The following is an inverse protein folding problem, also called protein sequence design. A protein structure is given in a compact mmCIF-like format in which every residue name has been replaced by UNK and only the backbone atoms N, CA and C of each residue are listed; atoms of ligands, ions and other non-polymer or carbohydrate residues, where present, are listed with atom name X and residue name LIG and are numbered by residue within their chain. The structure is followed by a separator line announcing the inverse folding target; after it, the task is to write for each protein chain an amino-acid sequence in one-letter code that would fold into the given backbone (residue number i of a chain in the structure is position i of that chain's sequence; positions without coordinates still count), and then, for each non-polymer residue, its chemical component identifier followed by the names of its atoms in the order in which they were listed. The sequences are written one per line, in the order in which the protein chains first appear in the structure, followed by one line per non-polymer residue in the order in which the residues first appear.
data_IF_078727752657
#
_entry.id   IF_078727752657
#
_cell.length_a   1.000
_cell.length_b   1.000
_cell.length_c   1.000
_cell.angle_alpha   90.00
_cell.angle_beta   90.00
_cell.angle_gamma   90.00
#
_symmetry.space_group_name_H-M   'P 1'
#
loop_
_entity.id
_entity.type
_entity.pdbx_description
1 polymer ?
#
# COMPACT_ATOMS: atom_id res chain seq x y z
N UNK A 1 -1.06 3.55 35.07
CA UNK A 1 -0.35 4.28 34.04
C UNK A 1 -1.30 3.19 33.38
N UNK A 2 -1.94 3.59 32.42
CA UNK A 2 -2.58 2.67 31.64
C UNK A 2 -1.94 1.76 30.43
N UNK A 3 -1.60 0.46 30.17
CA UNK A 3 -1.17 -0.22 29.44
C UNK A 3 -1.51 0.22 28.42
N UNK A 4 -1.41 0.49 27.63
CA UNK A 4 -1.49 0.42 25.60
C UNK A 4 -1.73 -0.97 25.33
N UNK A 5 -2.64 -1.05 24.73
CA UNK A 5 -3.19 -2.48 24.67
C UNK A 5 -2.58 -3.20 23.46
N UNK A 6 -1.60 -4.58 24.41
CA UNK A 6 -0.57 -5.30 23.55
C UNK A 6 -1.73 -6.21 22.49
N UNK A 7 -2.52 -5.54 21.26
CA UNK A 7 -3.30 -6.24 20.75
C UNK A 7 -2.58 -7.27 19.54
N UNK A 8 -3.95 -7.97 19.18
CA UNK A 8 -3.73 -9.38 18.38
C UNK A 8 -3.42 -8.13 16.97
N UNK A 9 -3.58 -7.29 16.64
CA UNK A 9 -3.70 -6.78 15.55
C UNK A 9 -2.34 -6.14 15.68
N UNK A 10 -2.14 -5.55 16.80
CA UNK A 10 -0.47 -4.67 16.98
C UNK A 10 0.50 -6.11 16.76
N UNK A 11 0.15 -6.98 17.35
CA UNK A 11 1.32 -8.13 17.20
C UNK A 11 1.52 -8.58 16.06
N UNK A 12 0.69 -8.63 15.33
CA UNK A 12 0.52 -9.23 13.70
C UNK A 12 1.67 -8.22 12.91
N UNK A 13 1.49 -6.49 13.35
CA UNK A 13 2.48 -5.66 12.64
C UNK A 13 3.60 -5.72 12.71
N UNK A 14 3.96 -6.36 14.24
CA UNK A 14 5.03 -6.43 14.77
C UNK A 14 6.07 -7.25 14.64
N UNK A 15 5.00 -8.34 14.02
CA UNK A 15 5.46 -9.86 13.39
C UNK A 15 5.92 -9.42 12.03
N UNK A 16 5.37 -8.41 10.90
CA UNK A 16 5.79 -8.25 9.46
C UNK A 16 6.77 -7.59 9.56
N UNK A 17 6.93 -6.59 10.15
CA UNK A 17 7.91 -5.58 10.88
C UNK A 17 9.34 -6.44 11.05
N UNK A 18 9.20 -7.28 11.80
CA UNK A 18 10.42 -8.19 11.91
C UNK A 18 10.97 -9.20 10.31
N UNK A 19 10.15 -9.54 9.84
CA UNK A 19 10.46 -9.79 8.42
C UNK A 19 10.71 -9.09 7.59
N UNK A 20 10.05 -7.26 7.52
CA UNK A 20 10.38 -6.19 6.42
C UNK A 20 12.15 -5.89 7.20
N UNK A 21 12.21 -6.13 8.10
CA UNK A 21 13.62 -5.63 8.56
C UNK A 21 14.88 -6.25 8.42
N UNK A 22 14.49 -7.87 8.89
CA UNK A 22 15.44 -8.73 8.28
C UNK A 22 15.56 -8.83 6.79
N UNK A 23 14.17 -8.52 6.02
CA UNK A 23 14.44 -8.91 4.37
C UNK A 23 15.63 -7.34 3.88
N UNK A 24 15.21 -6.32 4.74
CA UNK A 24 15.94 -5.15 4.77
C UNK A 24 17.51 -5.51 4.81
N UNK A 25 17.84 -6.17 6.01
CA UNK A 25 19.35 -6.69 6.38
C UNK A 25 19.89 -7.35 5.50
N UNK A 26 18.77 -8.33 4.64
CA UNK A 26 19.58 -9.28 4.15
C UNK A 26 19.95 -8.30 2.52
N UNK A 27 19.23 -7.22 1.94
CA UNK A 27 19.12 -6.22 1.07
C UNK A 27 20.45 -5.74 0.99
N UNK A 28 21.16 -5.15 2.08
CA UNK A 28 22.33 -4.63 2.27
C UNK A 28 22.33 -3.55 3.44
N UNK A 29 21.17 -3.58 4.68
CA UNK A 29 20.79 -2.66 5.80
C UNK A 29 22.16 -3.10 6.80
N UNK A 30 22.92 -3.41 6.77
CA UNK A 30 23.81 -4.39 7.75
C UNK A 30 23.62 -3.77 9.18
N UNK A 31 23.50 -2.59 9.29
CA UNK A 31 23.12 -2.00 11.12
C UNK A 31 21.59 -2.68 11.57
N UNK A 32 21.15 -3.05 10.49
CA UNK A 32 19.98 -3.65 11.39
C UNK A 32 20.10 -5.27 11.83
N UNK A 33 20.23 -5.15 13.31
CA UNK A 33 20.57 -6.58 13.89
C UNK A 33 18.87 -6.08 15.06
N UNK A 34 19.12 -7.95 15.68
CA UNK A 34 17.91 -8.52 16.19
C UNK A 34 17.49 -7.21 17.75
N UNK A 35 18.44 -6.21 18.22
CA UNK A 35 18.62 -5.16 19.46
C UNK A 35 17.80 -4.05 18.70
N UNK A 36 18.18 -3.54 17.74
CA UNK A 36 17.56 -2.62 16.86
C UNK A 36 16.17 -2.99 16.69
N UNK A 37 16.04 -3.94 16.02
CA UNK A 37 14.46 -4.37 15.32
C UNK A 37 13.66 -4.05 16.69
N UNK A 38 14.42 -5.12 17.92
CA UNK A 38 13.39 -5.07 18.96
C UNK A 38 13.23 -3.70 19.93
N UNK A 39 13.92 -3.05 19.73
CA UNK A 39 13.80 -1.68 20.34
C UNK A 39 13.05 -0.74 19.50
N UNK A 40 12.81 -1.09 18.08
CA UNK A 40 11.89 -0.07 16.91
C UNK A 40 10.45 -0.37 17.39
N UNK A 41 10.40 -1.97 17.67
CA UNK A 41 9.01 -2.49 17.75
C UNK A 41 8.26 -2.72 19.05
N UNK A 42 9.40 -1.93 20.25
CA UNK A 42 8.99 -1.98 21.51
C UNK A 42 8.79 -3.73 21.93
N UNK A 43 9.52 -4.69 21.37
CA UNK A 43 9.20 -5.87 21.74
C UNK A 43 10.80 -6.57 22.42
N UNK A 44 10.44 -7.93 22.58
CA UNK A 44 11.99 -8.51 23.00
C UNK A 44 12.41 -8.88 22.27
N UNK A 45 13.94 -9.19 22.18
CA UNK A 45 14.96 -9.50 21.26
C UNK A 45 14.58 -11.72 20.79
N UNK A 46 14.20 -11.85 21.83
CA UNK A 46 13.55 -13.40 22.10
C UNK A 46 11.85 -13.18 20.60
N UNK A 47 11.22 -12.13 20.73
CA UNK A 47 10.50 -12.21 19.87
C UNK A 47 10.69 -11.71 18.68
N UNK A 48 11.89 -11.23 18.19
CA UNK A 48 12.48 -11.22 17.13
C UNK A 48 12.91 -12.28 15.99
N UNK A 49 13.79 -13.14 17.47
CA UNK A 49 14.38 -14.08 16.70
C UNK A 49 13.29 -14.92 16.28
N UNK A 50 11.81 -15.49 16.80
CA UNK A 50 11.20 -16.19 16.57
C UNK A 50 10.30 -15.71 15.53
N UNK A 51 10.55 -14.70 14.73
CA UNK A 51 9.77 -13.94 13.88
C UNK A 51 10.52 -13.19 12.83
N UNK A 52 11.35 -12.87 12.65
CA UNK A 52 12.53 -12.28 11.54
C UNK A 52 12.49 -13.25 10.64
N UNK A 53 12.95 -14.30 10.96
CA UNK A 53 13.46 -15.98 9.74
C UNK A 53 11.95 -16.30 8.82
N UNK A 54 10.80 -15.84 9.52
CA UNK A 54 10.16 -16.48 9.21
C UNK A 54 9.54 -16.12 7.82
N UNK A 55 8.36 -16.73 7.00
CA UNK A 55 7.67 -15.94 5.50
C UNK A 55 6.38 -15.54 6.08
N UNK A 56 6.32 -13.89 5.32
CA UNK A 56 4.86 -13.48 5.62
C UNK A 56 3.69 -14.39 6.12
N UNK A 57 3.37 -15.51 4.99
CA UNK A 57 2.48 -16.70 5.47
C UNK A 57 2.52 -17.27 6.99
N UNK A 58 3.65 -17.58 7.35
CA UNK A 58 3.59 -17.81 8.81
C UNK A 58 3.74 -17.04 9.81
N UNK A 59 3.64 -15.49 9.46
CA UNK A 59 2.99 -14.32 10.08
C UNK A 59 1.35 -14.57 10.39
N UNK A 60 0.49 -14.91 9.23
CA UNK A 60 -1.13 -15.62 9.26
C UNK A 60 -1.07 -16.80 9.14
N UNK A 61 -0.66 -17.54 9.25
CA UNK A 61 -0.55 -18.86 9.25
C UNK A 61 -1.71 -19.24 10.66
N UNK A 62 -1.94 -18.34 11.55
CA UNK A 62 -3.22 -18.60 12.36
C UNK A 62 -4.53 -18.19 11.96
N UNK A 63 -4.61 -16.86 10.21
CA UNK A 63 -5.61 -16.95 9.83
C UNK A 63 -5.51 -17.79 8.64
N UNK A 64 -5.57 -19.09 8.58
CA UNK A 64 -5.91 -19.67 7.06
C UNK A 64 -7.21 -19.34 6.31
N UNK A 65 -6.69 -18.51 5.42
CA UNK A 65 -7.59 -18.06 4.49
C UNK A 65 -6.96 -17.00 3.53
N UNK A 66 -6.03 -16.58 3.41
CA UNK A 66 -5.21 -15.18 2.43
C UNK A 66 -4.56 -15.90 1.21
N UNK A 67 -5.38 -15.43 0.11
CA UNK A 67 -5.28 -16.15 -1.46
C UNK A 67 -3.68 -16.17 -2.11
N UNK A 68 -3.72 -16.69 -3.17
CA UNK A 68 -2.26 -17.00 -3.58
C UNK A 68 -1.15 -15.66 -3.46
N UNK A 69 0.33 -15.89 -3.40
CA UNK A 69 1.73 -14.53 -3.28
C UNK A 69 1.32 -13.84 -4.52
N UNK A 70 1.32 -12.50 -4.37
CA UNK A 70 1.69 -11.13 -5.66
C UNK A 70 3.32 -11.88 -5.09
N UNK A 71 4.08 -12.06 -6.13
CA UNK A 71 5.31 -12.02 -6.23
C UNK A 71 5.63 -10.64 -7.27
N UNK A 72 6.99 -10.07 -6.16
CA UNK A 72 6.97 -8.98 -6.59
C UNK A 72 7.57 -8.62 -7.97
N UNK A 73 7.36 -7.70 -8.81
CA UNK A 73 7.78 -7.93 -10.44
C UNK A 73 9.57 -7.26 -10.56
N UNK A 74 10.18 -8.10 -11.59
CA UNK A 74 11.37 -7.70 -12.12
C UNK A 74 11.46 -5.74 -11.66
N UNK A 75 10.64 -5.05 -12.26
CA UNK A 75 11.30 -3.73 -11.91
C UNK A 75 11.11 -3.35 -10.54
N UNK A 76 10.28 -3.61 -9.57
CA UNK A 76 10.32 -4.02 -8.36
C UNK A 76 11.39 -3.97 -7.58
N UNK A 77 11.78 -5.08 -7.84
CA UNK A 77 13.52 -6.15 -7.13
C UNK A 77 14.34 -4.93 -7.97
N UNK A 78 14.16 -4.83 -9.32
CA UNK A 78 14.95 -3.98 -9.52
C UNK A 78 14.90 -2.44 -8.50
N UNK A 79 14.32 -1.88 -8.39
CA UNK A 79 14.32 -0.78 -7.34
C UNK A 79 14.75 -0.91 -6.48
N UNK A 80 14.37 -2.03 -5.66
CA UNK A 80 15.19 -2.71 -4.62
C UNK A 80 16.31 -2.69 -4.74
N UNK A 81 17.12 -3.32 -5.36
CA UNK A 81 18.61 -3.42 -5.91
C UNK A 81 19.38 -1.87 -5.89
N UNK A 82 18.45 -1.26 -6.40
CA UNK A 82 18.96 -0.11 -6.99
C UNK A 82 18.66 1.45 -5.60
N UNK A 83 18.27 0.82 -5.25
CA UNK A 83 17.70 1.60 -3.42
C UNK A 83 18.71 0.58 -2.02
N UNK A 84 19.90 0.18 -3.07
CA UNK A 84 20.48 -0.59 -1.65
C UNK A 84 21.39 0.35 -0.81
N UNK A 85 21.98 1.67 -1.39
CA UNK A 85 22.72 2.49 -1.13
C UNK A 85 21.66 3.92 0.00
N UNK A 86 20.50 3.82 -0.19
CA UNK A 86 19.71 4.34 0.56
C UNK A 86 19.65 4.37 2.37
N UNK A 87 19.77 5.99 2.60
CA UNK A 87 19.81 6.26 3.83
C UNK A 87 18.38 6.27 4.20
N UNK A 88 18.22 6.16 5.95
CA UNK A 88 16.75 6.69 6.29
C UNK A 88 15.98 8.12 5.58
N UNK A 89 17.40 8.89 5.80
CA UNK A 89 16.82 10.25 4.96
C UNK A 89 16.39 10.11 3.20
N UNK A 90 16.58 9.24 2.98
CA UNK A 90 16.53 9.14 1.09
C UNK A 90 14.97 8.76 1.25
N UNK A 91 14.81 7.95 2.23
CA UNK A 91 13.28 6.97 2.34
C UNK A 91 12.30 8.23 2.72
N UNK A 92 12.88 9.00 3.82
CA UNK A 92 11.66 9.83 4.29
C UNK A 92 11.06 11.11 3.09
N UNK A 93 12.51 10.86 2.34
CA UNK A 93 12.08 12.03 1.26
C UNK A 93 11.18 11.50 -0.10
N UNK A 94 10.58 10.39 0.21
CA UNK A 94 10.08 9.15 -1.28
C UNK A 94 8.61 10.26 -0.96
N UNK A 95 7.74 10.12 -2.10
CA UNK A 95 6.26 10.46 -2.34
C UNK A 95 6.16 9.57 -3.11
N UNK A 96 5.55 8.23 -2.62
CA UNK A 96 5.04 7.30 -3.45
C UNK A 96 3.43 7.76 -4.17
N UNK A 97 2.89 7.13 -5.60
CA UNK A 97 1.58 7.41 -5.51
C UNK A 97 1.38 6.62 -6.91
N UNK A 98 -0.08 6.36 -6.72
CA UNK A 98 -0.62 5.50 -7.77
C UNK A 98 -2.67 5.52 -7.27
N UNK A 99 -2.98 5.09 -8.64
CA UNK A 99 -4.37 5.48 -9.10
C UNK A 99 -5.13 4.55 -8.89
N UNK A 100 -6.68 4.19 -8.26
CA UNK A 100 -7.07 3.58 -8.06
C UNK A 100 -9.09 3.36 -8.88
N UNK A 101 -9.24 2.04 -9.12
CA UNK A 101 -10.82 2.66 -9.61
C UNK A 101 -11.85 1.94 -8.32
N UNK A 102 -13.09 2.91 -8.09
CA UNK A 102 -13.75 2.40 -6.41
C UNK A 102 -14.93 2.14 -6.97
N UNK A 103 -15.34 1.31 -7.27
CA UNK A 103 -16.68 0.81 -7.30
C UNK A 103 -17.29 0.82 -6.53
N UNK A 104 -19.04 1.52 -6.68
CA UNK A 104 -19.50 1.86 -5.54
C UNK A 104 -20.52 0.61 -5.95
N UNK A 105 -21.04 -0.29 -5.76
CA UNK A 105 -22.56 -1.09 -6.03
C UNK A 105 -23.21 -1.20 -5.08
N UNK A 106 -24.62 -0.69 -5.28
CA UNK A 106 -25.51 -0.28 -4.40
C UNK A 106 -26.44 -1.99 -4.09
N UNK A 107 -26.55 -2.80 -2.98
CA UNK A 107 -26.46 -3.96 -2.40
C UNK A 107 -28.32 -3.23 -2.35
N UNK A 108 -29.33 -4.21 -2.61
CA UNK A 108 -30.31 -3.51 -2.34
C UNK A 108 -30.93 -4.21 -0.99
N UNK A 109 -31.64 -3.34 -0.07
CA UNK A 109 -31.30 -3.33 1.10
C UNK A 109 -32.24 -4.36 1.92
N UNK A 110 -31.59 -5.74 1.81
CA UNK A 110 -32.24 -6.71 2.57
C UNK A 110 -31.08 -7.89 3.15
N UNK A 111 -30.45 -8.30 4.28
CA UNK A 111 -29.95 -8.73 5.65
C UNK A 111 -28.70 -9.54 4.61
N UNK A 112 -27.10 -9.01 4.61
CA UNK A 112 -25.96 -9.96 4.44
C UNK A 112 -26.40 -11.07 3.55
N UNK A 113 -26.73 -11.12 2.12
CA UNK A 113 -26.31 -12.19 1.32
C UNK A 113 -25.01 -11.52 0.75
N UNK A 114 -23.40 -12.41 1.47
CA UNK A 114 -21.96 -12.49 0.39
C UNK A 114 -22.20 -13.08 -0.20
N UNK A 115 -22.10 -13.14 -1.75
CA UNK A 115 -21.73 -13.38 -2.68
C UNK A 115 -20.34 -13.63 -3.33
N UNK A 116 -19.50 -14.76 -2.73
CA UNK A 116 -18.59 -15.49 -3.13
C UNK A 116 -18.34 -16.14 -4.43
N UNK A 117 -17.32 -15.52 -4.99
CA UNK A 117 -17.59 -15.81 -6.87
C UNK A 117 -15.65 -16.13 -7.12
N UNK A 118 -15.90 -17.63 -7.40
CA UNK A 118 -14.37 -18.25 -7.62
C UNK A 118 -13.73 -17.05 -9.09
N UNK A 119 -14.97 -16.82 -10.21
CA UNK A 119 -14.31 -16.06 -10.97
C UNK A 119 -15.11 -15.18 -11.82
N UNK A 120 -14.49 -14.43 -12.78
CA UNK A 120 -15.95 -13.61 -13.79
C UNK A 120 -17.31 -14.16 -14.05
N UNK A 121 -16.76 -15.10 -14.59
CA UNK A 121 -17.10 -16.35 -15.46
C UNK A 121 -18.53 -16.53 -14.69
N UNK A 122 -18.39 -16.88 -13.17
CA UNK A 122 -19.17 -17.34 -12.04
C UNK A 122 -20.24 -16.02 -11.84
N UNK A 123 -20.10 -15.32 -12.47
CA UNK A 123 -20.90 -13.96 -12.27
C UNK A 123 -21.87 -13.56 -13.33
N UNK A 124 -21.27 -13.67 -14.42
CA UNK A 124 -21.79 -12.82 -15.39
C UNK A 124 -23.01 -13.69 -15.79
N UNK A 125 -24.03 -14.72 -15.49
CA UNK A 125 -25.41 -15.29 -15.68
C UNK A 125 -25.96 -15.01 -14.37
N UNK A 126 -25.63 -14.17 -13.50
CA UNK A 126 -26.81 -14.34 -12.55
C UNK A 126 -27.64 -12.75 -12.53
N UNK A 127 -28.77 -13.25 -12.78
CA UNK A 127 -29.56 -12.26 -13.30
C UNK A 127 -29.67 -10.86 -11.88
N UNK A 128 -29.31 -10.98 -10.54
CA UNK A 128 -29.49 -10.11 -9.21
C UNK A 128 -28.11 -9.51 -10.01
N UNK A 129 -27.06 -10.18 -10.57
CA UNK A 129 -25.75 -9.13 -10.73
C UNK A 129 -26.30 -8.42 -11.33
N UNK A 130 -26.74 -8.35 -12.90
CA UNK A 130 -26.84 -7.61 -13.30
C UNK A 130 -27.71 -6.13 -13.03
N UNK A 131 -28.81 -6.65 -12.61
CA UNK A 131 -29.74 -5.20 -11.99
C UNK A 131 -28.78 -4.69 -10.84
N UNK A 132 -27.89 -5.23 -10.39
CA UNK A 132 -26.57 -4.26 -9.00
C UNK A 132 -25.84 -3.43 -9.77
N UNK A 133 -25.41 -4.41 -11.12
CA UNK A 133 -24.94 -3.52 -12.08
C UNK A 133 -25.12 -2.22 -12.48
N UNK A 134 -26.57 -2.38 -12.85
CA UNK A 134 -27.19 -1.02 -13.45
C UNK A 134 -26.82 0.47 -13.40
N UNK A 135 -26.34 0.50 -12.04
CA UNK A 135 -26.24 1.93 -11.40
C UNK A 135 -24.85 1.62 -10.67
N UNK A 136 -23.79 1.08 -11.29
CA UNK A 136 -22.39 1.40 -10.59
C UNK A 136 -21.93 2.84 -10.57
N UNK A 137 -21.44 3.49 -9.61
CA UNK A 137 -20.53 4.72 -9.76
C UNK A 137 -19.37 4.21 -9.45
N UNK A 138 -18.29 4.60 -10.79
CA UNK A 138 -16.88 4.63 -10.25
C UNK A 138 -16.42 5.43 -10.27
N UNK A 139 -15.56 5.79 -9.23
CA UNK A 139 -15.02 7.14 -9.38
C UNK A 139 -13.33 6.62 -9.50
N UNK A 140 -12.77 7.52 -9.63
CA UNK A 140 -11.34 7.36 -9.74
C UNK A 140 -10.46 8.07 -8.69
N UNK A 141 -9.38 7.44 -7.79
CA UNK A 141 -8.98 8.20 -7.00
C UNK A 141 -7.45 7.83 -7.17
N UNK A 142 -7.15 9.77 -7.34
CA UNK A 142 -5.48 9.13 -7.24
C UNK A 142 -4.67 9.18 -6.09
N UNK A 143 -4.21 8.96 -5.47
CA UNK A 143 -3.52 9.52 -4.50
C UNK A 143 -2.12 9.44 -4.09
N UNK A 144 -1.31 10.24 -3.45
CA UNK A 144 0.04 10.18 -3.01
C UNK A 144 0.36 10.59 -1.70
N UNK A 145 1.29 9.99 -1.20
CA UNK A 145 1.54 9.67 0.31
C UNK A 145 3.20 10.50 0.63
N UNK A 146 3.51 11.05 1.34
CA UNK A 146 4.92 11.25 2.12
C UNK A 146 5.71 10.80 3.57
N UNK A 147 6.37 11.23 4.24
CA UNK A 147 6.71 11.51 5.57
C UNK A 147 5.36 12.40 6.10
N UNK A 148 5.01 13.49 5.88
CA UNK A 148 4.20 14.22 7.03
C UNK A 148 2.41 14.27 6.02
N UNK A 149 2.47 14.05 4.89
CA UNK A 149 1.11 14.26 4.28
C UNK A 149 0.55 13.11 3.07
N UNK A 150 -1.01 13.17 3.39
CA UNK A 150 -1.65 12.49 2.61
C UNK A 150 -2.42 13.12 1.31
N UNK A 151 -2.15 13.23 0.34
CA UNK A 151 -2.85 14.01 -0.67
C UNK A 151 -3.68 13.26 -1.41
N UNK A 152 -4.93 13.75 -2.13
CA UNK A 152 -6.07 12.74 -3.24
C UNK A 152 -6.19 13.60 -4.09
N UNK A 153 -6.89 13.18 -5.22
CA UNK A 153 -7.70 13.70 -6.39
C UNK A 153 -8.77 12.78 -6.65
N UNK A 154 -10.25 13.07 -6.34
CA UNK A 154 -10.94 12.37 -6.75
C UNK A 154 -11.46 12.65 -8.42
N UNK A 155 -11.78 11.85 -9.22
CA UNK A 155 -12.22 12.39 -10.19
C UNK A 155 -13.88 11.19 -10.47
N UNK A 156 -14.77 11.77 -11.15
CA UNK A 156 -15.76 11.63 -11.22
C UNK A 156 -15.99 10.77 -12.37
N UNK A 157 -17.19 10.29 -12.32
CA UNK A 157 -17.59 8.63 -13.22
C UNK A 157 -17.41 8.65 -14.52
N UNK A 158 -16.84 7.80 -14.94
CA UNK A 158 -16.65 7.16 -16.44
C UNK A 158 -15.54 7.51 -17.28
N UNK A 159 -14.70 8.35 -16.25
CA UNK A 159 -13.42 9.11 -17.32
C UNK A 159 -12.19 8.32 -16.91
N UNK A 160 -11.54 8.12 -18.41
CA UNK A 160 -10.03 7.28 -18.21
C UNK A 160 -8.81 8.44 -17.67
N UNK A 161 -8.09 7.94 -17.32
CA UNK A 161 -6.39 8.13 -16.65
C UNK A 161 -5.83 8.79 -17.96
N UNK A 162 -6.38 9.29 -18.71
CA UNK A 162 -5.48 10.20 -20.19
C UNK A 162 -4.92 10.83 -19.80
N UNK A 163 -3.53 10.24 -20.31
CA UNK A 163 -2.16 10.86 -20.25
C UNK A 163 -2.36 12.53 -19.75
N UNK A 164 -3.03 13.25 -20.84
CA UNK A 164 -3.31 15.25 -21.00
C UNK A 164 -3.85 14.83 -19.21
N UNK A 165 -5.09 14.35 -18.40
CA UNK A 165 -5.37 14.14 -17.57
C UNK A 165 -4.01 14.05 -16.58
N UNK A 166 -3.49 13.26 -16.31
CA UNK A 166 -2.82 12.81 -15.57
C UNK A 166 -1.55 13.93 -15.52
N UNK A 167 -1.25 14.78 -16.66
CA UNK A 167 -0.14 15.67 -16.63
C UNK A 167 -0.61 16.79 -16.02
N UNK A 168 -2.39 17.31 -16.57
CA UNK A 168 -2.27 18.57 -16.46
C UNK A 168 -2.77 18.67 -15.33
N UNK A 169 -3.98 17.82 -14.60
CA UNK A 169 -4.87 17.83 -13.61
C UNK A 169 -3.42 17.53 -12.48
N UNK A 170 -3.31 16.12 -12.45
CA UNK A 170 -2.23 15.42 -11.53
C UNK A 170 -1.02 15.94 -11.22
N UNK A 171 -0.27 16.28 -11.69
CA UNK A 171 0.83 16.09 -11.79
C UNK A 171 1.05 17.85 -11.71
N UNK A 172 0.31 19.00 -12.48
CA UNK A 172 0.54 19.99 -12.73
C UNK A 172 -0.40 21.10 -11.89
N UNK A 173 -1.68 20.43 -11.75
CA UNK A 173 -2.35 21.53 -10.65
C UNK A 173 -2.28 20.55 -8.96
N UNK A 174 -1.74 19.44 -8.78
CA UNK A 174 -2.28 18.65 -7.53
C UNK A 174 -0.86 18.98 -6.98
N UNK A 175 -0.15 17.46 -7.68
CA UNK A 175 0.85 17.09 -7.42
C UNK A 175 2.44 18.13 -6.72
N UNK A 176 2.80 18.74 -8.05
CA UNK A 176 3.80 19.85 -7.92
C UNK A 176 3.56 20.82 -6.71
N UNK A 177 2.48 21.13 -6.44
CA UNK A 177 2.02 22.30 -5.70
C UNK A 177 2.12 21.34 -4.18
N UNK A 178 1.19 20.67 -3.93
CA UNK A 178 1.95 19.61 -2.77
C UNK A 178 3.08 19.79 -2.35
N UNK A 179 3.78 19.13 -3.34
CA UNK A 179 5.62 18.59 -3.12
C UNK A 179 6.37 19.68 -3.21
N UNK A 180 6.05 21.23 -3.39
CA UNK A 180 6.77 22.11 -3.17
C UNK A 180 6.39 23.08 -1.27
N UNK A 181 5.27 22.38 -1.20
CA UNK A 181 4.84 22.92 0.14
C UNK A 181 5.66 22.37 1.75
N UNK A 182 6.52 23.31 2.20
CA UNK A 182 7.64 22.54 3.20
C UNK A 182 6.78 21.89 4.87
N UNK A 183 5.42 22.20 4.61
CA UNK A 183 4.27 21.49 5.40
C UNK A 183 3.69 20.15 4.74
N UNK A 184 3.90 19.90 3.78
CA UNK A 184 3.67 18.11 2.86
C UNK A 184 4.80 17.46 3.01
N UNK A 185 5.86 17.59 2.89
CA UNK A 185 6.98 17.12 2.97
C UNK A 185 8.21 17.48 3.65
N UNK A 186 9.89 16.68 3.76
CA UNK A 186 10.88 16.89 5.07
C UNK A 186 11.56 18.18 4.19
N UNK A 187 11.87 17.69 2.42
CA UNK A 187 12.40 18.98 1.96
C UNK A 187 12.43 18.74 0.41
N UNK A 188 11.47 20.05 -0.01
CA UNK A 188 11.04 20.02 -1.00
C UNK A 188 12.21 20.04 -2.04
N UNK A 189 13.47 20.51 -1.60
CA UNK A 189 14.42 20.72 -2.79
C UNK A 189 14.59 18.99 -3.21
N UNK A 190 14.64 17.68 -1.98
CA UNK A 190 15.04 16.71 -2.34
C UNK A 190 13.83 15.81 -2.32
N UNK A 191 12.27 15.98 -2.63
CA UNK A 191 11.59 15.07 -2.92
C UNK A 191 11.80 13.91 -4.03
N UNK A 192 11.62 12.58 -3.57
CA UNK A 192 12.14 11.79 -4.89
C UNK A 192 10.34 11.03 -5.02
N UNK A 193 9.62 11.76 -6.00
CA UNK A 193 8.27 11.09 -6.61
C UNK A 193 8.33 9.85 -7.67
N UNK A 194 7.43 8.49 -6.88
CA UNK A 194 7.54 7.58 -7.20
C UNK A 194 6.46 7.27 -7.39
N UNK A 195 6.16 6.82 -9.18
CA UNK A 195 4.80 6.69 -9.71
C UNK A 195 5.09 5.22 -10.62
N UNK A 196 4.12 4.32 -11.22
CA UNK A 196 4.87 3.29 -11.92
C UNK A 196 4.74 4.11 -13.11
N UNK A 197 5.24 3.22 -14.07
CA UNK A 197 5.46 3.15 -15.74
C UNK A 197 4.29 2.63 -16.58
N UNK A 198 3.09 2.30 -15.77
CA UNK A 198 2.07 2.12 -16.71
C UNK A 198 1.87 3.19 -17.71
N UNK A 199 1.08 2.81 -18.74
CA UNK A 199 1.08 3.77 -19.74
C UNK A 199 -0.47 4.29 -19.27
N UNK A 200 -0.74 5.76 -19.10
CA UNK A 200 -1.64 6.67 -19.20
C UNK A 200 -2.86 6.05 -20.56
N UNK A 201 -3.64 5.23 -19.60
CA UNK A 201 -4.84 4.91 -20.63
C UNK A 201 -6.56 5.84 -21.31
#
# INVERSE_FOLDING_TARGET
MAGTYDSEQQRMIDRIKCIVFHEARDAGATFINRQWIADKIHRTTRFVSEWWEKSYDQCFADYSNAGPKLKLSQAAQDIIREASDWTEEDFLNLAPSDEFYVWTVRRPNYQNDRVWAKSIEDIEDDERYREIVKNQACIGIFIILTAKKLHWVIKDKGESWTEQYFRDTILMQHVFPFLKDEENVIDPYNVIFVHDKAPCM
#
